data_IF_636004593359
#
_entry.id   IF_636004593359
#
_cell.length_a   1.000
_cell.length_b   1.000
_cell.length_c   1.000
_cell.angle_alpha   90.00
_cell.angle_beta   90.00
_cell.angle_gamma   90.00
#
_symmetry.space_group_name_H-M   'P 1'
#
loop_
_entity.id
_entity.type
_entity.pdbx_description
1 polymer ?
#
# COMPACT_ATOMS: atom_id res chain seq x y z
N UNK A 1 -7.57 35.27 -47.19
CA UNK A 1 -8.56 33.89 -46.41
C UNK A 1 -7.37 33.18 -45.73
N UNK A 2 -7.25 34.31 -44.50
CA UNK A 2 -6.43 33.73 -43.42
C UNK A 2 -7.38 32.55 -42.22
N UNK A 3 -6.64 31.35 -42.46
CA UNK A 3 -7.04 30.18 -41.41
C UNK A 3 -6.14 30.49 -40.15
N UNK A 4 -7.25 31.19 -39.30
CA UNK A 4 -6.91 30.68 -37.53
C UNK A 4 -6.90 29.66 -36.98
N UNK A 5 -6.12 28.64 -36.59
CA UNK A 5 -5.81 27.20 -36.33
C UNK A 5 -6.37 27.86 -34.55
N UNK A 6 -6.78 27.32 -34.15
CA UNK A 6 -7.27 27.17 -32.63
C UNK A 6 -6.16 26.35 -32.03
N UNK A 7 -5.50 26.48 -31.28
CA UNK A 7 -4.63 25.83 -30.23
C UNK A 7 -5.59 25.50 -28.97
N UNK A 8 -5.97 24.13 -29.30
CA UNK A 8 -6.61 23.65 -28.15
C UNK A 8 -5.70 23.32 -26.58
N UNK A 9 -5.68 24.05 -25.87
CA UNK A 9 -4.52 23.81 -24.83
C UNK A 9 -5.38 22.86 -23.53
N UNK A 10 -5.17 21.45 -23.46
CA UNK A 10 -5.58 20.59 -22.77
C UNK A 10 -4.78 21.20 -21.60
N UNK A 11 -5.65 21.68 -20.15
CA UNK A 11 -5.35 22.15 -19.38
C UNK A 11 -5.27 20.51 -18.35
N UNK A 12 -4.28 19.84 -17.96
CA UNK A 12 -4.34 18.66 -17.22
C UNK A 12 -4.40 19.48 -15.84
N UNK A 13 -5.36 18.52 -15.49
CA UNK A 13 -6.44 18.60 -14.09
C UNK A 13 -5.12 18.78 -13.07
N UNK A 14 -4.87 19.58 -12.28
CA UNK A 14 -4.17 19.29 -10.72
C UNK A 14 -4.26 17.36 -10.31
N UNK A 15 -3.09 16.51 -10.54
CA UNK A 15 -3.20 15.27 -9.62
C UNK A 15 -3.23 15.55 -8.19
N UNK A 16 -4.03 14.92 -7.37
CA UNK A 16 -4.82 15.11 -6.22
C UNK A 16 -3.05 14.43 -5.37
N UNK A 17 -2.66 15.62 -5.79
CA UNK A 17 -1.33 15.42 -4.69
C UNK A 17 -1.85 15.02 -3.31
N UNK A 18 -0.87 13.41 -2.96
CA UNK A 18 -0.76 12.83 -1.29
C UNK A 18 -0.83 14.10 -0.50
N UNK A 19 -1.95 14.63 0.17
CA UNK A 19 -1.25 15.99 1.05
C UNK A 19 -1.04 15.19 2.52
N UNK A 20 0.03 15.71 2.85
CA UNK A 20 0.78 15.32 4.27
C UNK A 20 0.63 16.12 5.15
N UNK A 21 -0.08 16.07 6.70
CA UNK A 21 -0.10 17.16 6.97
C UNK A 21 1.75 17.38 8.19
N UNK A 22 1.82 19.04 8.17
CA UNK A 22 2.81 19.31 8.43
C UNK A 22 3.91 18.49 9.53
N UNK A 23 3.46 17.64 10.61
CA UNK A 23 3.96 17.11 11.01
C UNK A 23 4.40 15.87 11.09
N UNK A 24 4.42 15.28 9.85
CA UNK A 24 4.27 13.83 9.51
C UNK A 24 5.47 14.40 8.15
N UNK A 25 6.09 15.09 8.00
CA UNK A 25 7.58 15.61 7.05
C UNK A 25 8.74 15.36 8.44
N UNK A 26 8.43 15.63 9.48
CA UNK A 26 9.66 15.21 10.86
C UNK A 26 9.66 13.95 10.44
N UNK A 27 8.76 13.10 10.85
CA UNK A 27 8.71 11.78 10.66
C UNK A 27 9.47 11.18 9.95
N UNK A 28 9.21 11.33 8.84
CA UNK A 28 9.75 10.95 7.49
C UNK A 28 11.56 10.98 7.21
N UNK A 29 11.58 12.14 7.24
CA UNK A 29 13.27 13.00 7.62
C UNK A 29 14.12 12.25 8.15
N UNK A 30 13.40 11.68 9.71
CA UNK A 30 13.80 10.81 10.92
C UNK A 30 13.82 8.79 10.02
N UNK A 31 13.16 8.61 8.86
CA UNK A 31 13.13 7.19 8.28
C UNK A 31 11.90 6.67 8.93
N UNK A 32 11.05 7.39 9.99
CA UNK A 32 9.91 6.88 10.82
C UNK A 32 8.61 7.25 9.64
N UNK A 33 7.88 6.22 9.38
CA UNK A 33 6.22 6.33 9.06
C UNK A 33 5.43 7.53 9.70
N UNK A 34 4.83 8.11 8.44
CA UNK A 34 3.63 8.45 9.18
C UNK A 34 2.09 7.59 8.75
N UNK A 35 1.34 7.31 9.97
CA UNK A 35 0.59 6.70 9.66
C UNK A 35 -1.37 7.16 10.33
N UNK A 36 -1.84 7.39 9.55
CA UNK A 36 -3.38 7.69 10.17
C UNK A 36 -4.30 6.68 9.47
N UNK A 37 -5.14 6.17 10.92
CA UNK A 37 -7.00 5.47 10.36
C UNK A 37 -7.67 6.51 11.39
N UNK A 38 -8.94 6.53 10.29
CA UNK A 38 -9.88 7.13 10.31
C UNK A 38 -11.23 6.52 10.17
N UNK A 39 -12.68 6.35 10.89
CA UNK A 39 -13.28 5.64 10.37
C UNK A 39 -13.56 6.45 9.29
N UNK A 40 -14.40 5.26 7.89
CA UNK A 40 -14.67 5.75 6.82
C UNK A 40 -15.92 5.97 6.94
N UNK A 41 -16.80 7.36 5.91
CA UNK A 41 -17.77 7.54 5.81
C UNK A 41 -18.86 6.93 5.62
N UNK A 42 -18.71 5.86 5.27
CA UNK A 42 -19.73 4.30 5.67
C UNK A 42 -20.03 4.06 6.69
N UNK A 43 -19.18 4.33 8.11
CA UNK A 43 -19.46 3.90 9.34
C UNK A 43 -18.81 2.44 9.68
N UNK A 44 -18.82 1.56 8.78
CA UNK A 44 -18.13 -0.15 8.97
C UNK A 44 -16.82 -0.15 8.52
N UNK A 45 -16.31 0.89 7.53
CA UNK A 45 -14.51 0.64 7.24
C UNK A 45 -13.54 1.09 7.82
N UNK A 46 -12.87 1.13 8.26
CA UNK A 46 -11.48 2.17 8.38
C UNK A 46 -10.94 2.74 7.18
N UNK A 47 -10.44 3.80 7.02
CA UNK A 47 -9.28 4.59 5.71
C UNK A 47 -8.41 4.85 6.81
N UNK A 48 -7.40 4.14 5.94
CA UNK A 48 -6.03 4.38 6.16
C UNK A 48 -4.79 5.04 5.58
N UNK A 49 -4.49 6.01 5.80
CA UNK A 49 -3.25 6.69 5.02
C UNK A 49 -1.88 7.06 5.51
N UNK A 50 -0.81 6.27 4.98
CA UNK A 50 0.38 6.32 5.44
C UNK A 50 1.43 6.45 4.82
N UNK A 51 2.66 6.84 5.08
CA UNK A 51 3.78 7.17 4.12
C UNK A 51 4.88 6.90 4.55
N UNK A 52 6.09 6.65 3.91
CA UNK A 52 7.17 6.24 4.21
C UNK A 52 8.35 6.84 3.16
N UNK A 53 9.39 7.84 3.90
CA UNK A 53 10.86 7.74 3.10
C UNK A 53 11.51 6.15 2.86
N UNK A 54 12.16 5.82 1.20
CA UNK A 54 12.49 4.63 1.19
C UNK A 54 13.87 5.49 0.54
N UNK A 55 15.08 5.26 1.35
CA UNK A 55 16.40 5.80 0.31
C UNK A 55 16.84 4.16 -0.63
N UNK A 56 16.20 3.83 -1.54
CA UNK A 56 16.29 2.68 -2.15
C UNK A 56 15.66 2.87 -3.75
N UNK A 57 16.07 2.14 -4.29
CA UNK A 57 15.31 2.59 -6.28
C UNK A 57 13.67 1.78 -6.24
N UNK A 58 13.02 2.64 -6.77
CA UNK A 58 11.62 2.12 -7.18
C UNK A 58 11.63 0.22 -7.29
N UNK A 59 12.85 -0.18 -8.43
CA UNK A 59 12.40 -1.12 -8.69
C UNK A 59 12.95 -2.12 -7.98
N UNK A 60 14.04 -1.57 -7.18
CA UNK A 60 13.95 -2.61 -5.43
C UNK A 60 13.07 -2.17 -4.47
N UNK A 61 12.37 -1.77 -4.34
CA UNK A 61 10.85 -1.57 -3.19
C UNK A 61 9.62 -2.37 -3.94
N UNK A 62 9.46 -2.28 -5.45
CA UNK A 62 8.72 -3.03 -6.46
C UNK A 62 8.47 -4.26 -6.14
N UNK A 63 9.98 -4.87 -6.35
CA UNK A 63 10.48 -6.27 -6.42
C UNK A 63 9.81 -6.75 -4.96
N UNK A 64 10.18 -5.97 -3.73
CA UNK A 64 9.87 -6.74 -2.51
C UNK A 64 8.27 -6.87 -2.11
N UNK A 65 7.36 -5.57 -2.55
CA UNK A 65 6.07 -5.16 -2.62
C UNK A 65 5.14 -6.70 -3.65
N UNK A 66 5.80 -7.16 -4.15
CA UNK A 66 5.14 -8.00 -5.12
C UNK A 66 5.59 -9.69 -4.84
N UNK A 67 6.63 -9.87 -3.76
CA UNK A 67 7.00 -10.67 -3.27
C UNK A 67 5.96 -11.43 -1.98
N UNK A 68 5.32 -12.86 -2.05
CA UNK A 68 4.89 -13.00 -1.19
C UNK A 68 5.72 -13.50 -0.01
N UNK A 69 7.57 -14.27 -0.40
CA UNK A 69 7.77 -14.55 1.01
C UNK A 69 8.15 -13.33 1.39
N UNK A 70 8.81 -11.88 0.82
CA UNK A 70 8.82 -10.81 1.24
C UNK A 70 7.57 -9.83 1.84
N UNK A 71 6.58 -10.11 1.78
CA UNK A 71 4.94 -9.92 2.38
C UNK A 71 4.85 -10.78 4.03
N UNK A 72 4.90 -11.94 3.71
CA UNK A 72 5.39 -12.46 5.25
C UNK A 72 6.19 -12.62 5.98
N UNK A 73 6.93 -11.50 5.71
CA UNK A 73 8.98 -10.85 7.04
C UNK A 73 7.92 -10.01 7.03
N UNK A 74 7.68 -9.02 5.99
CA UNK A 74 7.02 -7.53 5.84
C UNK A 74 5.81 -7.22 7.06
N UNK A 75 4.84 -8.24 7.24
CA UNK A 75 3.73 -7.92 7.73
C UNK A 75 3.04 -9.27 8.87
N UNK A 76 3.47 -8.55 10.08
CA UNK A 76 3.70 -9.55 11.27
C UNK A 76 2.70 -10.59 11.41
N UNK A 77 1.06 -9.72 10.71
CA UNK A 77 -0.03 -10.75 11.18
C UNK A 77 -0.32 -11.79 9.68
N UNK A 78 0.53 -11.54 9.02
CA UNK A 78 0.52 -12.68 7.71
C UNK A 78 1.16 -14.07 7.84
N UNK A 79 -0.26 -14.82 7.78
CA UNK A 79 0.62 -16.41 7.40
C UNK A 79 0.69 -16.93 6.33
N UNK A 80 0.14 -16.60 5.46
CA UNK A 80 0.28 -17.31 3.64
C UNK A 80 -0.19 -16.28 3.13
N UNK A 81 0.52 -15.77 2.31
CA UNK A 81 0.57 -15.54 0.92
C UNK A 81 0.68 -16.35 -0.64
N UNK A 82 -0.30 -16.13 -1.54
CA UNK A 82 -0.49 -16.98 -2.66
C UNK A 82 -0.60 -16.32 -3.53
N UNK A 83 -0.12 -16.45 -4.65
CA UNK A 83 -0.82 -15.87 -5.82
C UNK A 83 -1.75 -16.93 -6.50
N UNK A 84 -3.19 -16.52 -6.81
CA UNK A 84 -4.02 -17.26 -7.90
C UNK A 84 -3.93 -16.85 -8.70
N UNK A 85 -3.86 -16.03 -9.48
CA UNK A 85 -3.44 -16.04 -10.85
C UNK A 85 -3.13 -14.90 -11.30
N UNK A 86 -2.33 -14.81 -12.08
CA UNK A 86 -1.55 -13.59 -13.12
C UNK A 86 -1.62 -13.34 -14.56
N UNK A 87 -1.54 -12.08 -14.66
CA UNK A 87 -1.52 -11.85 -15.77
C UNK A 87 -0.23 -12.09 -16.76
N UNK A 88 -0.21 -12.91 -17.66
CA UNK A 88 0.86 -12.82 -18.56
C UNK A 88 2.09 -12.02 -18.75
N UNK A 89 0.98 -10.40 -19.05
CA UNK A 89 1.99 -9.45 -19.45
C UNK A 89 2.25 -8.67 -18.37
N UNK A 90 1.91 -9.29 -16.91
CA UNK A 90 2.68 -8.97 -15.15
C UNK A 90 1.68 -7.07 -15.34
N UNK A 91 0.58 -6.91 -15.91
CA UNK A 91 0.10 -5.76 -15.60
C UNK A 91 -0.67 -5.90 -13.96
N UNK A 92 -1.50 -7.45 -14.29
CA UNK A 92 -1.83 -7.58 -11.89
C UNK A 92 -1.80 -9.06 -11.94
N UNK A 93 -2.62 -9.39 -10.55
CA UNK A 93 -2.27 -10.91 -10.53
C UNK A 93 -3.55 -10.46 -9.18
N UNK A 94 -4.06 -11.53 -8.90
CA UNK A 94 -4.90 -12.32 -8.20
C UNK A 94 -4.28 -12.71 -7.24
N UNK A 95 -4.28 -12.53 -5.76
CA UNK A 95 -3.84 -13.15 -4.26
C UNK A 95 -4.50 -12.79 -3.37
N UNK A 96 -4.44 -14.45 -2.69
CA UNK A 96 -4.64 -15.29 -1.15
C UNK A 96 -4.27 -14.48 -0.09
N UNK A 97 -4.76 -13.76 0.79
CA UNK A 97 -3.29 -13.67 2.09
C UNK A 97 -4.44 -14.29 3.04
N UNK A 98 -4.06 -14.70 3.97
CA UNK A 98 -4.52 -15.65 5.11
C UNK A 98 -3.69 -14.62 6.35
N UNK A 99 -4.49 -14.14 7.41
CA UNK A 99 -3.74 -13.12 8.04
C UNK A 99 -4.13 -13.77 9.48
N UNK A 100 -3.98 -13.45 10.74
CA UNK A 100 -4.54 -13.84 12.35
C UNK A 100 -2.99 -12.80 12.93
N UNK A 101 -3.92 -12.23 13.56
CA UNK A 101 -3.55 -11.37 14.82
C UNK A 101 -4.09 -11.71 15.93
N UNK A 102 -2.67 -11.87 16.79
CA UNK A 102 -3.03 -12.62 18.52
C UNK A 102 -3.86 -13.67 18.66
N UNK A 103 -4.86 -12.95 19.46
CA UNK A 103 -6.01 -14.09 19.54
C UNK A 103 -7.64 -14.11 18.85
N UNK A 104 -7.31 -13.31 17.55
CA UNK A 104 -8.06 -12.98 16.69
C UNK A 104 -8.62 -13.89 15.62
N UNK A 105 -9.72 -14.11 15.51
CA UNK A 105 -9.68 -15.02 14.48
C UNK A 105 -8.71 -14.99 13.01
N UNK A 106 -8.37 -16.02 12.19
CA UNK A 106 -7.73 -15.96 11.16
C UNK A 106 -8.75 -14.77 9.97
N UNK A 107 -8.30 -14.10 9.09
CA UNK A 107 -8.97 -13.54 8.04
C UNK A 107 -8.25 -13.66 7.05
N UNK A 108 -9.49 -14.18 5.79
CA UNK A 108 -8.51 -14.64 4.60
C UNK A 108 -9.49 -13.70 3.41
N UNK A 109 -8.47 -13.70 2.71
CA UNK A 109 -8.69 -12.23 2.12
C UNK A 109 -7.97 -12.70 0.30
N UNK A 110 -9.08 -12.48 -0.62
CA UNK A 110 -8.55 -12.13 -2.04
C UNK A 110 -8.80 -11.31 -2.87
N UNK A 111 -7.89 -10.38 -2.80
CA UNK A 111 -7.81 -9.38 -3.84
C UNK A 111 -6.88 -9.32 -5.15
N UNK A 112 -7.53 -8.30 -6.24
CA UNK A 112 -6.85 -8.70 -7.24
C UNK A 112 -5.98 -7.19 -7.40
N UNK A 113 -4.81 -7.36 -7.75
CA UNK A 113 -3.70 -5.85 -8.21
C UNK A 113 -3.50 -5.60 -9.38
N UNK A 114 -3.71 -4.69 -9.51
CA UNK A 114 -3.41 -3.99 -11.09
C UNK A 114 -2.23 -3.28 -11.07
N UNK A 115 -1.09 -3.00 -11.91
CA UNK A 115 0.22 -2.48 -12.07
C UNK A 115 0.28 -1.64 -13.06
N UNK A 116 0.41 -0.12 -12.42
CA UNK A 116 1.33 0.72 -13.44
C UNK A 116 2.93 1.06 -12.89
N UNK A 117 3.62 -0.29 -13.22
CA UNK A 117 4.97 -0.32 -13.06
C UNK A 117 5.98 0.73 -13.14
N UNK A 118 6.74 1.49 -12.38
CA UNK A 118 7.10 1.04 -11.29
C UNK A 118 6.72 1.87 -9.93
N UNK A 119 5.42 2.49 -10.48
CA UNK A 119 4.79 4.01 -9.62
C UNK A 119 4.07 3.49 -8.61
N UNK A 120 3.01 2.74 -8.99
CA UNK A 120 1.77 2.57 -8.83
C UNK A 120 0.80 0.96 -8.71
N UNK A 121 0.63 0.37 -6.97
CA UNK A 121 -0.51 -0.53 -7.40
C UNK A 121 -1.35 -0.11 -6.69
N UNK A 122 -2.85 -0.45 -7.41
CA UNK A 122 -4.03 -0.40 -7.33
C UNK A 122 -4.52 -1.53 -6.77
N UNK A 123 -5.18 -1.96 -5.75
CA UNK A 123 -6.04 -3.12 -5.19
C UNK A 123 -7.88 -3.29 -4.74
N UNK A 124 -8.18 -4.23 -5.21
CA UNK A 124 -9.14 -4.52 -4.55
C UNK A 124 -9.56 -5.98 -4.04
N UNK A 125 -10.58 -5.77 -3.49
CA UNK A 125 -11.25 -7.06 -3.19
C UNK A 125 -12.06 -7.88 -4.05
N UNK A 126 -11.62 -9.56 -4.17
CA UNK A 126 -12.21 -9.88 -5.30
C UNK A 126 -12.85 -11.40 -4.21
N UNK A 127 -12.62 -11.64 -3.13
CA UNK A 127 -13.09 -12.66 -2.50
C UNK A 127 -12.70 -12.85 -0.87
N UNK A 128 -12.90 -13.51 -0.07
CA UNK A 128 -12.81 -13.98 1.24
C UNK A 128 -13.63 -13.52 2.11
N UNK A 129 -13.03 -13.02 3.75
CA UNK A 129 -14.03 -12.62 4.44
C UNK A 129 -14.12 -10.87 4.49
N UNK A 130 -13.00 -10.28 4.27
CA UNK A 130 -13.41 -8.52 4.57
C UNK A 130 -14.50 -8.23 3.79
N UNK A 131 -15.20 -7.61 4.14
CA UNK A 131 -16.42 -7.05 3.46
C UNK A 131 -15.73 -5.49 2.31
N UNK A 132 -14.66 -5.02 3.09
CA UNK A 132 -14.10 -3.42 1.85
C UNK A 132 -12.75 -4.28 2.26
N UNK A 133 -11.73 -4.06 1.21
CA UNK A 133 -10.53 -4.11 1.21
C UNK A 133 -10.30 -3.49 -0.59
N UNK A 134 -10.26 -2.38 -0.21
CA UNK A 134 -9.13 -1.29 -1.85
C UNK A 134 -8.58 -0.60 -1.24
N UNK A 135 -7.77 -0.03 -2.59
CA UNK A 135 -6.97 0.78 -2.09
C UNK A 135 -6.05 1.42 -3.14
N UNK A 136 -4.85 2.03 -2.86
CA UNK A 136 -3.67 2.20 -3.43
C UNK A 136 -2.26 2.39 -2.89
N UNK A 137 -1.06 1.81 -3.58
CA UNK A 137 0.15 2.31 -3.43
C UNK A 137 0.97 3.22 -4.11
N UNK A 138 1.33 4.29 -4.17
CA UNK A 138 2.13 5.22 -5.30
C UNK A 138 3.81 5.07 -4.58
N UNK A 139 4.57 4.87 -5.66
CA UNK A 139 6.23 5.23 -5.48
C UNK A 139 6.74 6.79 -6.24
N UNK A 140 6.95 7.23 -5.53
CA UNK A 140 7.30 8.67 -6.42
C UNK A 140 8.78 8.95 -6.22
N UNK A 141 9.90 9.43 -6.61
CA UNK A 141 11.28 10.01 -6.36
C UNK A 141 10.66 11.25 -5.62
N UNK A 142 11.45 10.92 -4.41
CA UNK A 142 11.67 12.02 -3.41
C UNK A 142 13.10 11.86 -2.79
N UNK A 143 13.84 13.27 -2.82
CA UNK A 143 14.98 13.40 -2.38
C UNK A 143 16.38 12.21 -3.08
N UNK A 144 16.95 11.77 -2.07
CA UNK A 144 17.58 10.25 -2.94
C UNK A 144 17.01 8.90 -2.50
N UNK A 145 15.94 8.78 -2.94
CA UNK A 145 15.16 7.46 -2.88
C UNK A 145 13.28 7.96 -2.96
N UNK A 146 12.65 7.22 -2.61
CA UNK A 146 11.29 7.07 -3.29
C UNK A 146 10.38 7.52 -1.59
N UNK A 147 9.76 8.55 -2.02
CA UNK A 147 8.23 8.57 -1.19
C UNK A 147 7.52 7.37 -1.43
N UNK A 148 6.98 6.36 -0.42
CA UNK A 148 6.07 5.55 -0.67
C UNK A 148 4.76 5.69 0.44
N UNK A 149 3.82 6.07 -0.78
CA UNK A 149 2.14 6.28 -0.18
C UNK A 149 1.19 5.07 -0.09
N UNK A 150 0.97 5.14 0.91
CA UNK A 150 -0.54 3.97 1.23
C UNK A 150 -1.85 4.44 1.60
N UNK A 151 -2.97 4.47 0.51
CA UNK A 151 -4.24 4.73 0.84
C UNK A 151 -4.84 3.53 0.87
N UNK A 152 -5.79 3.79 2.17
CA UNK A 152 -6.92 2.18 1.68
C UNK A 152 -8.54 2.25 2.46
N UNK A 153 -8.97 1.26 2.14
CA UNK A 153 -10.37 1.41 2.63
C UNK A 153 -10.00 0.00 3.64
N UNK A 154 -10.57 -0.77 4.56
CA UNK A 154 -10.58 -2.17 4.80
C UNK A 154 -11.44 -1.91 5.92
N UNK A 155 -12.20 -3.47 5.83
CA UNK A 155 -13.32 -3.82 7.46
C UNK A 155 -12.94 -5.05 8.06
N UNK A 156 -12.91 -5.00 9.08
CA UNK A 156 -12.92 -6.30 9.58
C UNK A 156 -13.83 -7.00 9.45
N UNK A 157 -14.07 -8.59 9.51
CA UNK A 157 -15.03 -9.64 9.25
C UNK A 157 -15.88 -9.88 10.50
N UNK A 158 -15.37 -9.00 11.36
CA UNK A 158 -16.33 -9.62 12.86
C UNK A 158 -16.06 -8.02 13.85
N UNK A 159 -16.94 -7.76 14.88
CA UNK A 159 -17.05 -7.12 15.29
C UNK A 159 -15.60 -6.59 16.30
N UNK A 160 -15.18 -5.10 15.81
CA UNK A 160 -14.10 -4.97 16.87
C UNK A 160 -13.92 -3.09 17.04
N UNK A 161 -14.48 -3.22 18.28
CA UNK A 161 -14.17 -1.80 18.98
C UNK A 161 -13.70 -1.03 18.29
N UNK A 162 -13.81 0.01 17.81
CA UNK A 162 -13.23 1.22 16.69
C UNK A 162 -11.73 1.53 17.30
N UNK A 163 -11.57 2.32 18.38
CA UNK A 163 -10.45 2.56 18.98
C UNK A 163 -9.34 1.08 18.70
N UNK A 164 -9.80 0.12 19.06
CA UNK A 164 -9.12 -1.52 18.95
C UNK A 164 -8.41 -0.99 17.76
N UNK A 165 -9.16 -1.62 16.70
CA UNK A 165 -8.87 -1.33 15.54
C UNK A 165 -8.01 -0.66 14.89
N UNK A 166 -8.50 0.48 15.09
CA UNK A 166 -7.24 1.56 14.59
C UNK A 166 -5.83 1.32 15.22
N UNK A 167 -5.97 1.11 16.34
CA UNK A 167 -4.70 1.08 17.15
C UNK A 167 -3.62 -0.47 16.51
N UNK A 168 -4.77 -1.61 16.34
CA UNK A 168 -4.32 -2.35 15.71
C UNK A 168 -3.80 -2.21 14.31
N UNK A 169 -4.30 -1.79 13.07
CA UNK A 169 -4.11 -0.50 12.24
C UNK A 169 -3.16 -0.30 12.03
N UNK A 170 -2.87 1.08 12.73
CA UNK A 170 -1.83 1.60 13.09
C UNK A 170 -0.20 1.32 13.04
N UNK A 171 -0.31 -0.21 14.30
CA UNK A 171 0.95 -0.61 14.71
C UNK A 171 0.94 -1.60 13.77
N UNK A 172 0.48 -2.74 12.69
CA UNK A 172 0.27 -3.15 11.51
C UNK A 172 0.83 -2.68 10.42
N UNK A 173 0.52 -1.56 10.05
CA UNK A 173 0.77 -0.53 8.93
C UNK A 173 2.43 -0.09 9.08
N UNK A 174 2.87 0.86 10.48
CA UNK A 174 3.86 1.12 10.64
C UNK A 174 4.77 -0.10 10.82
N UNK A 175 4.69 -1.01 11.05
CA UNK A 175 5.50 -2.15 11.17
C UNK A 175 5.60 -2.85 9.54
N UNK A 176 4.94 -2.71 8.99
CA UNK A 176 5.05 -3.42 7.33
C UNK A 176 5.79 -2.45 6.54
N UNK A 177 5.67 -0.85 7.24
CA UNK A 177 6.90 0.49 5.95
C UNK A 177 7.72 0.22 6.18
N UNK A 178 7.54 -0.09 7.96
CA UNK A 178 9.47 -0.18 8.40
C UNK A 178 10.39 -1.17 8.09
N UNK A 179 9.55 -2.11 7.53
CA UNK A 179 10.05 -3.25 7.23
C UNK A 179 10.28 -3.45 5.58
N UNK A 180 9.56 -2.99 4.97
CA UNK A 180 9.15 -2.86 3.54
C UNK A 180 10.79 -2.07 3.36
N UNK A 181 10.99 -0.58 4.64
CA UNK A 181 12.31 -0.20 4.16
C UNK A 181 13.12 -0.89 4.20
N UNK A 182 13.93 -1.85 5.59
CA UNK A 182 14.47 -3.05 6.00
C UNK A 182 14.99 -3.69 4.99
N UNK A 183 13.55 -4.17 3.87
CA UNK A 183 13.93 -5.08 3.08
C UNK A 183 14.50 -4.39 1.42
N UNK A 184 14.19 -3.77 1.14
CA UNK A 184 14.50 -2.84 0.40
C UNK A 184 16.01 -1.84 -0.12
N UNK A 185 16.51 -1.75 1.24
CA UNK A 185 17.78 -1.12 1.36
C UNK A 185 18.86 -2.48 2.04
N UNK A 186 18.40 -3.69 2.18
CA UNK A 186 19.35 -4.71 2.58
C UNK A 186 19.74 -4.88 0.90
N UNK A 187 21.27 -5.25 1.14
CA UNK A 187 21.52 -5.68 -0.17
C UNK A 187 20.67 -7.40 -1.12
N UNK A 188 20.52 -7.19 -2.06
CA UNK A 188 20.29 -8.49 -2.24
C UNK A 188 21.03 -9.76 -2.10
N UNK A 189 20.50 -10.87 -1.48
CA UNK A 189 21.43 -12.19 -1.33
C UNK A 189 21.79 -12.30 -2.25
N UNK A 190 22.16 -12.33 -3.30
CA UNK A 190 22.85 -13.53 -3.99
C UNK A 190 22.32 -15.01 -4.01
N UNK A 191 21.39 -15.66 -4.57
CA UNK A 191 20.87 -16.93 -4.48
C UNK A 191 22.36 -17.81 -4.85
N UNK A 192 23.38 -18.78 -4.52
CA UNK A 192 24.37 -19.19 -5.30
C UNK A 192 23.67 -20.11 -6.16
#
# INVERSE_FOLDING_TARGET
MRAFALIAVLAAGPACAFDLPPHAEDLLERGRPWVEVRPAADGHSGQIRAAIDIPASKEAIWAKMLDCDAARRMVASLKSCRILERDPQGRWDVREQVSRAAFLPSVHNVYRSDYDRPNRIRFHRTGGDMQVFEGEWRLETHLDGVRVTYEARASAPFAVPGWIARAALRYEVSGALLALRREATSPSRATP
#
